data_IF_794777513410
#
_entry.id   IF_794777513410
#
_cell.length_a   1.000
_cell.length_b   1.000
_cell.length_c   1.000
_cell.angle_alpha   90.00
_cell.angle_beta   90.00
_cell.angle_gamma   90.00
#
_symmetry.space_group_name_H-M   'P 1'
#
loop_
_entity.id
_entity.type
_entity.pdbx_description
1 polymer ?
#
# COMPACT_ATOMS: atom_id res chain seq x y z
N UNK A 1 8.33 -1.69 -12.26
CA UNK A 1 7.25 -1.40 -10.94
C UNK A 1 7.13 -2.33 -10.19
N UNK A 2 6.92 -3.69 -10.22
CA UNK A 2 6.74 -4.53 -9.66
C UNK A 2 7.83 -5.12 -8.95
N UNK A 3 9.37 -5.18 -9.62
CA UNK A 3 10.37 -5.37 -8.13
C UNK A 3 10.16 -3.93 -7.33
N UNK A 4 10.01 -2.82 -7.84
CA UNK A 4 10.10 -1.65 -6.81
C UNK A 4 8.94 -1.59 -6.05
N UNK A 5 7.73 -2.39 -6.00
CA UNK A 5 7.02 -2.47 -5.65
C UNK A 5 7.05 -3.43 -3.93
N UNK A 6 8.12 -4.54 -4.86
CA UNK A 6 8.50 -5.75 -3.64
C UNK A 6 9.63 -5.39 -2.76
N UNK A 7 10.57 -4.39 -3.63
CA UNK A 7 11.32 -3.52 -2.88
C UNK A 7 10.68 -2.64 -1.51
N UNK A 8 9.80 -2.10 -1.96
CA UNK A 8 8.92 -1.15 -0.97
C UNK A 8 8.21 -1.83 0.08
N UNK A 9 7.84 -2.88 -0.02
CA UNK A 9 7.37 -3.84 0.80
C UNK A 9 8.72 -4.60 1.92
N UNK A 10 9.30 -4.79 1.07
CA UNK A 10 10.69 -5.53 1.69
C UNK A 10 11.07 -4.69 3.14
N UNK A 11 11.54 -3.21 2.29
CA UNK A 11 11.78 -1.60 3.10
C UNK A 11 10.47 -1.59 4.34
N UNK A 12 9.30 -1.69 3.90
CA UNK A 12 7.99 -1.44 5.05
C UNK A 12 8.51 -2.36 5.87
N UNK A 13 8.15 -3.41 5.73
CA UNK A 13 8.67 -4.75 6.65
C UNK A 13 9.56 -4.52 7.26
N UNK A 14 10.74 -4.53 7.27
CA UNK A 14 12.50 -3.84 7.74
C UNK A 14 12.14 -2.87 8.71
N UNK A 15 11.07 -1.71 8.59
CA UNK A 15 11.29 -0.83 8.74
C UNK A 15 10.27 -0.84 10.28
N UNK A 16 9.34 -1.78 9.91
CA UNK A 16 8.18 -2.27 11.02
C UNK A 16 9.16 -3.00 12.12
N UNK A 17 10.04 -3.99 12.29
CA UNK A 17 10.71 -5.03 12.79
C UNK A 17 11.55 -4.22 13.24
N UNK A 18 12.46 -3.02 12.99
CA UNK A 18 12.85 -2.45 13.39
C UNK A 18 12.73 -0.94 14.39
N UNK A 19 10.92 -0.91 14.25
CA UNK A 19 10.87 -0.10 15.19
C UNK A 19 10.25 -0.87 16.61
N UNK A 20 9.22 -1.81 16.05
CA UNK A 20 9.45 -2.73 17.10
C UNK A 20 10.30 -3.26 18.43
N UNK A 21 11.48 -3.21 17.68
CA UNK A 21 13.19 -3.21 18.56
C UNK A 21 13.84 -2.25 19.15
N UNK A 22 13.03 -0.93 18.40
CA UNK A 22 12.96 0.23 19.43
C UNK A 22 12.27 0.42 20.72
N UNK A 23 10.99 -0.05 20.42
CA UNK A 23 10.47 -0.23 21.30
C UNK A 23 10.86 -0.86 22.24
N UNK A 24 11.28 -2.01 22.09
CA UNK A 24 11.50 -2.64 23.11
C UNK A 24 13.28 -2.63 24.04
N UNK A 25 13.47 -1.90 23.13
CA UNK A 25 14.86 -1.16 23.88
C UNK A 25 14.63 0.47 24.51
N UNK A 26 13.28 0.38 24.53
CA UNK A 26 12.79 1.55 25.32
C UNK A 26 12.71 1.56 26.38
N UNK A 27 11.43 -0.01 26.30
CA UNK A 27 11.30 -0.38 27.35
C UNK A 27 12.36 -1.01 28.62
N UNK A 28 13.14 -1.12 28.02
CA UNK A 28 14.40 -2.26 29.12
C UNK A 28 15.20 -0.81 29.38
N UNK A 29 15.21 0.02 28.67
CA UNK A 29 15.96 1.56 29.26
C UNK A 29 15.51 2.20 30.28
N UNK A 30 14.30 1.63 30.59
CA UNK A 30 13.89 2.31 31.63
C UNK A 30 13.83 1.35 33.05
N UNK A 31 14.52 0.46 32.86
CA UNK A 31 15.23 -0.36 34.20
C UNK A 31 16.74 0.43 34.39
N UNK A 32 17.42 1.48 33.56
CA UNK A 32 18.46 1.61 34.20
C UNK A 32 18.26 2.85 35.01
N UNK A 33 19.31 2.89 36.31
CA UNK A 33 18.67 4.26 37.08
C UNK A 33 18.95 5.47 35.95
N UNK A 34 18.21 6.43 36.10
CA UNK A 34 18.00 7.49 35.52
C UNK A 34 17.54 7.94 34.09
N UNK A 35 16.83 6.71 34.01
CA UNK A 35 15.94 6.41 32.74
C UNK A 35 14.98 6.04 32.57
N UNK A 36 14.51 6.21 34.10
CA UNK A 36 13.07 5.77 34.81
C UNK A 36 11.78 6.21 33.74
N UNK A 37 10.58 5.28 33.11
CA UNK A 37 9.80 6.82 32.78
C UNK A 37 9.56 7.85 32.85
N UNK A 38 9.54 8.64 32.28
CA UNK A 38 9.15 9.93 32.01
C UNK A 38 10.68 11.11 32.42
N UNK A 39 11.17 10.49 32.72
CA UNK A 39 13.11 10.88 32.62
C UNK A 39 13.53 11.90 31.04
N UNK A 40 14.12 12.48 30.97
CA UNK A 40 14.79 13.38 29.87
C UNK A 40 15.03 12.28 28.87
N UNK A 41 15.75 11.22 29.05
CA UNK A 41 15.91 10.38 28.08
C UNK A 41 15.20 8.94 27.97
N UNK A 42 14.00 8.93 28.52
CA UNK A 42 12.90 7.89 28.55
C UNK A 42 12.38 8.72 27.42
N UNK A 43 11.85 10.18 27.69
CA UNK A 43 11.16 10.92 26.94
C UNK A 43 11.90 11.25 25.29
N UNK A 44 12.76 11.70 25.34
CA UNK A 44 13.88 12.15 24.23
C UNK A 44 13.60 10.45 23.02
N UNK A 45 13.73 9.38 24.02
CA UNK A 45 13.90 7.67 23.09
C UNK A 45 12.35 8.13 22.54
N UNK A 46 10.95 7.72 23.27
CA UNK A 46 10.28 7.84 22.90
C UNK A 46 9.42 8.94 21.47
N UNK A 47 9.95 10.05 21.84
CA UNK A 47 9.84 11.09 20.81
C UNK A 47 10.55 10.54 19.46
N UNK A 48 11.61 9.90 19.55
CA UNK A 48 12.08 9.91 18.72
C UNK A 48 11.65 8.40 17.85
N UNK A 49 11.05 7.94 18.24
CA UNK A 49 10.45 6.70 18.07
C UNK A 49 9.18 6.71 17.19
N UNK A 50 8.21 7.90 17.92
CA UNK A 50 7.14 8.07 17.76
C UNK A 50 6.88 9.31 16.25
N UNK A 51 8.13 10.07 16.33
CA UNK A 51 8.56 10.74 14.88
C UNK A 51 8.57 9.70 13.63
N UNK A 52 9.80 8.51 14.03
CA UNK A 52 9.85 7.76 12.90
C UNK A 52 8.88 7.04 12.90
N UNK A 53 7.61 6.37 13.29
CA UNK A 53 6.14 5.60 12.94
C UNK A 53 5.66 6.60 12.37
N UNK A 54 5.74 7.89 12.91
CA UNK A 54 4.57 9.24 12.01
C UNK A 54 5.09 9.22 10.37
N UNK A 55 6.04 8.93 10.32
CA UNK A 55 7.17 9.06 9.18
C UNK A 55 6.67 7.95 8.01
N UNK A 56 6.65 6.40 8.99
CA UNK A 56 6.53 5.61 7.96
C UNK A 56 5.06 5.24 7.86
N UNK A 57 4.19 6.27 8.36
CA UNK A 57 2.77 6.05 8.91
C UNK A 57 2.62 6.72 7.09
N UNK A 58 2.64 8.18 7.36
CA UNK A 58 2.87 9.50 6.04
C UNK A 58 2.78 8.87 4.87
N UNK A 59 4.57 7.85 4.83
CA UNK A 59 5.13 6.94 3.66
C UNK A 59 3.66 6.05 2.94
N UNK A 60 3.18 5.11 4.01
CA UNK A 60 2.23 4.30 3.70
C UNK A 60 1.09 4.74 2.98
N UNK A 61 0.55 5.73 3.80
CA UNK A 61 -1.04 6.72 3.45
C UNK A 61 -0.36 7.54 1.52
N UNK A 62 0.88 7.88 1.78
CA UNK A 62 1.24 8.44 0.23
C UNK A 62 1.33 7.15 -0.49
N UNK A 63 1.79 5.69 -0.52
CA UNK A 63 1.80 4.56 -1.27
C UNK A 63 0.59 4.11 -1.49
N UNK A 64 -0.88 4.12 -0.48
CA UNK A 64 -1.94 3.98 -0.77
C UNK A 64 -2.60 5.31 -1.46
N UNK A 65 -2.33 6.26 -1.74
CA UNK A 65 -2.74 6.89 -3.10
C UNK A 65 -2.35 6.92 -4.48
N UNK A 66 -0.82 6.41 -4.47
CA UNK A 66 -0.31 5.86 -5.28
C UNK A 66 -1.06 4.37 -6.02
N UNK A 67 -1.73 3.94 -5.13
CA UNK A 67 -2.24 2.75 -5.69
C UNK A 67 -3.26 2.65 -6.07
N UNK A 68 -4.10 3.57 -5.49
CA UNK A 68 -5.76 4.01 -5.59
C UNK A 68 -5.19 4.09 -7.26
N UNK A 69 -4.61 5.48 -7.36
CA UNK A 69 -4.74 5.76 -8.86
C UNK A 69 -4.34 4.65 -9.79
N UNK A 70 -3.41 4.02 -9.57
CA UNK A 70 -2.78 2.73 -10.31
C UNK A 70 -4.33 2.06 -10.42
N UNK A 71 -4.99 2.19 -9.37
CA UNK A 71 -5.92 0.90 -9.57
C UNK A 71 -7.40 1.51 -11.34
N UNK A 72 -7.11 3.45 -10.64
CA UNK A 72 -8.04 3.59 -11.16
C UNK A 72 -8.24 4.01 -12.57
N UNK A 73 -6.77 4.17 -13.33
CA UNK A 73 -5.97 4.16 -14.74
C UNK A 73 -6.36 2.76 -15.70
N UNK A 74 -6.09 1.48 -14.07
CA UNK A 74 -6.44 0.38 -15.11
C UNK A 74 -7.24 0.14 -15.36
N UNK A 75 -8.77 0.79 -14.35
CA UNK A 75 -9.99 0.89 -14.49
C UNK A 75 -10.38 1.33 -15.91
N UNK A 76 -10.04 2.55 -16.15
CA UNK A 76 -10.26 3.08 -17.45
C UNK A 76 -9.86 2.70 -18.51
N UNK A 77 -8.80 2.44 -18.34
CA UNK A 77 -7.43 0.97 -19.97
C UNK A 77 -8.76 0.20 -20.15
N UNK A 78 -9.06 -0.36 -19.52
CA UNK A 78 -9.98 -1.61 -19.93
C UNK A 78 -11.22 -1.41 -19.88
N UNK A 79 -11.84 -0.52 -20.14
CA UNK A 79 -13.47 -0.10 -19.86
C UNK A 79 -13.20 0.64 -21.80
N UNK A 80 -11.93 1.51 -21.89
CA UNK A 80 -12.02 2.10 -23.01
C UNK A 80 -11.80 0.76 -23.97
N UNK A 81 -10.77 -0.18 -23.89
CA UNK A 81 -10.66 -1.29 -24.36
C UNK A 81 -11.93 -2.24 -24.78
N UNK A 82 -13.12 -2.06 -24.20
CA UNK A 82 -14.15 -2.69 -23.92
C UNK A 82 -14.99 -1.86 -25.06
N UNK A 83 -15.00 -0.89 -24.75
CA UNK A 83 -15.82 0.49 -25.83
C UNK A 83 -15.26 0.05 -27.45
N UNK A 84 -14.04 0.21 -27.33
CA UNK A 84 -13.46 0.09 -28.70
C UNK A 84 -13.56 -1.56 -29.23
N UNK A 85 -13.87 -2.44 -28.79
CA UNK A 85 -14.04 -3.76 -29.37
C UNK A 85 -15.71 -3.72 -29.63
N UNK A 86 -16.27 -4.10 -28.52
CA UNK A 86 -18.08 -4.24 -28.61
C UNK A 86 -18.72 -2.54 -29.12
N UNK A 87 -18.22 -1.23 -29.42
CA UNK A 87 -19.17 -0.08 -29.91
C UNK A 87 -19.76 -0.25 -28.22
N UNK A 88 -19.71 -0.53 -27.34
CA UNK A 88 -20.67 0.05 -26.07
C UNK A 88 -20.04 -0.40 -24.72
N UNK A 89 -20.43 0.94 -23.84
CA UNK A 89 -19.91 0.88 -22.37
C UNK A 89 -20.02 -0.21 -21.74
N UNK A 90 -19.33 -1.05 -20.92
CA UNK A 90 -19.44 -1.84 -20.13
C UNK A 90 -20.36 -1.50 -18.65
N UNK A 91 -21.38 -2.23 -18.31
CA UNK A 91 -21.25 -1.82 -16.70
C UNK A 91 -20.42 -2.42 -16.04
N UNK A 92 -21.22 -1.79 -14.41
CA UNK A 92 -19.90 -2.00 -13.65
C UNK A 92 -19.57 -3.33 -13.32
N UNK A 93 -20.48 -4.04 -12.97
CA UNK A 93 -20.27 -5.80 -12.73
C UNK A 93 -19.41 -6.35 -14.00
N UNK A 94 -19.76 -6.04 -15.02
CA UNK A 94 -18.73 -6.47 -16.33
C UNK A 94 -16.95 -6.48 -16.08
N UNK A 95 -17.11 -4.54 -15.64
CA UNK A 95 -15.93 -4.48 -15.57
C UNK A 95 -15.27 -4.86 -14.40
N UNK A 96 -15.72 -4.93 -13.33
CA UNK A 96 -15.44 -5.61 -12.16
C UNK A 96 -15.19 -7.35 -12.28
N UNK A 97 -15.91 -7.83 -12.77
CA UNK A 97 -15.35 -8.97 -13.62
C UNK A 97 -14.01 -9.32 -14.29
N UNK A 98 -14.47 -8.50 -15.40
CA UNK A 98 -13.24 -8.77 -16.39
C UNK A 98 -11.95 -8.40 -15.74
N UNK A 99 -11.90 -7.17 -14.66
CA UNK A 99 -10.53 -6.69 -14.07
C UNK A 99 -10.35 -8.09 -13.36
N UNK A 100 -11.13 -8.41 -12.15
CA UNK A 100 -10.97 -9.43 -11.37
C UNK A 100 -10.64 -11.02 -11.89
N UNK A 101 -11.48 -11.79 -12.85
CA UNK A 101 -10.87 -12.57 -13.35
C UNK A 101 -9.92 -12.35 -14.58
N UNK A 102 -9.43 -11.19 -14.97
CA UNK A 102 -8.64 -11.21 -16.28
C UNK A 102 -9.04 -11.63 -17.19
N UNK A 103 -10.08 -12.24 -17.26
CA UNK A 103 -10.43 -12.86 -18.86
C UNK A 103 -10.77 -11.67 -19.54
N UNK A 104 -10.53 -9.98 -19.53
CA UNK A 104 -10.43 -9.40 -20.36
C UNK A 104 -9.82 -9.60 -21.84
N UNK A 105 -8.95 -10.36 -21.70
CA UNK A 105 -7.95 -10.94 -22.91
C UNK A 105 -8.80 -11.75 -23.77
N UNK A 106 -9.40 -12.96 -22.86
CA UNK A 106 -10.16 -13.90 -24.04
C UNK A 106 -11.47 -13.43 -24.75
N UNK A 107 -11.93 -12.48 -24.05
CA UNK A 107 -13.29 -11.54 -24.35
C UNK A 107 -13.22 -10.70 -25.25
N UNK A 108 -11.89 -10.12 -25.09
CA UNK A 108 -11.04 -9.24 -26.52
C UNK A 108 -10.74 -10.30 -27.94
N UNK A 109 -10.10 -11.29 -27.45
CA UNK A 109 -9.71 -12.25 -28.72
C UNK A 109 -11.06 -12.85 -29.10
N UNK A 110 -11.88 -13.43 -28.23
CA UNK A 110 -13.38 -14.08 -29.26
C UNK A 110 -13.87 -12.70 -30.14
N UNK A 111 -14.20 -11.32 -29.62
CA UNK A 111 -14.68 -10.27 -30.47
C UNK A 111 -13.90 -10.03 -31.43
N UNK A 112 -11.82 -10.45 -31.60
CA UNK A 112 -10.97 -10.17 -32.54
C UNK A 112 -11.39 -10.96 -33.65
N UNK A 113 -11.69 -12.14 -32.95
CA UNK A 113 -12.13 -13.36 -34.15
C UNK A 113 -13.55 -13.14 -34.43
N UNK A 114 -14.24 -12.53 -34.03
CA UNK A 114 -15.67 -12.90 -34.42
C UNK A 114 -15.69 -11.28 -35.75
N UNK A 115 -14.92 -11.13 -35.41
CA UNK A 115 -14.55 -9.44 -35.78
C UNK A 115 -13.63 -9.12 -36.87
N UNK A 116 -12.99 -9.91 -37.05
CA UNK A 116 -11.91 -9.97 -38.50
C UNK A 116 -10.75 -8.92 -38.34
N UNK A 117 -10.83 -8.53 -37.46
CA UNK A 117 -9.84 -6.91 -37.14
C UNK A 117 -8.54 -7.49 -36.78
N UNK A 118 -7.20 -7.67 -37.79
CA UNK A 118 -6.37 -8.17 -37.96
C UNK A 118 -5.14 -6.77 -37.19
N UNK A 119 -5.58 -5.75 -36.68
CA UNK A 119 -4.95 -4.79 -36.18
C UNK A 119 -4.63 -4.76 -34.49
N UNK A 120 -5.78 -5.87 -33.79
CA UNK A 120 -5.59 -6.15 -32.22
C UNK A 120 -4.83 -7.08 -31.94
N UNK A 121 -3.91 -7.52 -32.65
CA UNK A 121 -3.14 -8.62 -31.82
C UNK A 121 -2.16 -8.24 -30.83
N UNK A 122 -1.44 -7.26 -31.70
CA UNK A 122 -0.31 -6.15 -30.99
C UNK A 122 -1.01 -5.83 -29.55
N UNK A 123 -2.16 -5.44 -29.20
CA UNK A 123 -3.40 -4.78 -28.32
C UNK A 123 -3.30 -5.98 -27.39
N UNK A 124 -3.67 -7.41 -27.84
CA UNK A 124 -3.82 -8.22 -26.61
C UNK A 124 -2.26 -9.12 -26.07
N UNK A 125 -1.54 -8.99 -26.61
CA UNK A 125 0.06 -9.31 -25.88
C UNK A 125 0.38 -7.95 -24.84
N UNK A 126 0.04 -6.80 -25.34
CA UNK A 126 0.32 -5.99 -24.46
C UNK A 126 -0.60 -5.83 -23.38
N UNK A 127 -1.96 -6.57 -23.58
CA UNK A 127 -2.50 -6.53 -22.22
C UNK A 127 -1.79 -7.62 -21.06
N UNK A 128 -1.29 -8.62 -21.70
CA UNK A 128 -0.77 -9.35 -21.00
C UNK A 128 0.01 -9.33 -20.08
N UNK A 129 0.77 -8.65 -20.66
CA UNK A 129 2.10 -8.26 -19.72
C UNK A 129 1.53 -7.17 -18.60
N UNK A 130 0.37 -6.51 -18.84
CA UNK A 130 -0.21 -5.57 -18.00
C UNK A 130 -0.78 -6.18 -16.71
N UNK A 131 -1.52 -7.38 -17.40
CA UNK A 131 -2.84 -7.81 -16.64
C UNK A 131 -1.96 -8.97 -15.35
N UNK A 132 -0.89 -9.81 -15.41
CA UNK A 132 0.22 -10.50 -14.47
C UNK A 132 0.84 -9.32 -13.82
N UNK A 133 1.19 -7.66 -14.20
CA UNK A 133 1.67 -6.96 -13.25
C UNK A 133 0.68 -6.11 -12.56
N UNK A 134 -0.63 -6.46 -12.96
CA UNK A 134 -1.88 -5.60 -11.86
C UNK A 134 -1.88 -6.81 -10.85
N UNK A 135 -1.64 -7.83 -11.25
CA UNK A 135 -2.51 -8.97 -9.97
C UNK A 135 -1.28 -8.90 -9.14
N UNK A 136 0.20 -9.00 -9.53
CA UNK A 136 0.71 -9.10 -8.87
C UNK A 136 1.41 -7.56 -8.14
N UNK A 137 0.71 -6.62 -8.40
CA UNK A 137 0.65 -5.76 -7.65
C UNK A 137 -0.34 -5.92 -6.83
N UNK A 138 -1.69 -6.11 -6.95
CA UNK A 138 -2.82 -6.06 -6.09
C UNK A 138 -2.10 -6.88 -4.96
N UNK A 139 -1.48 -8.60 -4.82
CA UNK A 139 -1.06 -9.01 -3.97
C UNK A 139 -0.18 -8.12 -3.11
N UNK A 140 1.05 -7.38 -3.73
CA UNK A 140 1.96 -7.01 -3.05
C UNK A 140 1.51 -5.91 -2.19
N UNK A 141 0.39 -5.49 -2.76
CA UNK A 141 -0.70 -4.40 -2.10
C UNK A 141 -1.73 -4.36 -0.39
N UNK A 142 -2.00 -5.96 -1.11
CA UNK A 142 -2.84 -6.41 -0.10
C UNK A 142 -1.58 -7.10 1.36
N UNK A 143 -0.90 -7.22 0.82
CA UNK A 143 0.44 -7.42 1.83
C UNK A 143 0.72 -6.40 2.46
N UNK A 144 1.10 -4.91 2.07
CA UNK A 144 1.41 -3.98 2.78
C UNK A 144 0.20 -3.12 3.26
N UNK A 145 -0.94 -3.44 2.74
CA UNK A 145 -2.23 -3.22 3.56
C UNK A 145 -2.21 -3.72 4.93
N UNK A 146 -1.81 -5.07 4.99
CA UNK A 146 -1.73 -5.28 6.58
C UNK A 146 -0.65 -4.81 7.35
N UNK A 147 0.75 -4.79 6.28
CA UNK A 147 1.47 -4.26 7.50
C UNK A 147 0.87 -2.51 7.93
N UNK A 148 0.32 -1.89 7.34
CA UNK A 148 -0.55 -0.62 7.62
C UNK A 148 -1.54 -1.27 8.83
N UNK A 149 -2.34 -1.93 8.95
CA UNK A 149 -3.52 -2.20 9.73
C UNK A 149 -2.80 -2.54 11.09
N UNK A 150 -1.25 -3.46 11.46
CA UNK A 150 -0.52 -4.01 12.35
C UNK A 150 0.16 -2.83 13.02
N UNK A 151 0.38 -1.82 12.18
CA UNK A 151 1.08 -0.49 12.58
C UNK A 151 0.39 0.46 13.33
N UNK A 152 -1.01 0.32 13.02
CA UNK A 152 -2.07 1.96 13.08
C UNK A 152 -2.43 0.77 14.29
N UNK A 153 -2.64 -0.29 14.56
CA UNK A 153 -3.09 -0.52 15.95
C UNK A 153 -1.78 -0.08 17.34
N UNK A 154 -0.21 -0.83 16.31
CA UNK A 154 1.19 0.37 17.30
C UNK A 154 1.03 1.21 17.70
N UNK A 155 0.06 2.43 16.81
CA UNK A 155 0.47 3.76 16.91
C UNK A 155 -0.93 4.29 18.09
N UNK A 156 -2.44 3.75 18.28
CA UNK A 156 -3.06 4.10 18.99
C UNK A 156 -2.81 3.69 20.21
N UNK A 157 -2.30 2.20 20.61
CA UNK A 157 -1.56 2.59 21.87
C UNK A 157 -0.26 3.49 22.85
N UNK A 158 -0.14 4.25 21.50
CA UNK A 158 1.15 5.46 22.37
C UNK A 158 0.34 6.90 21.92
N UNK A 159 -0.21 7.08 21.32
CA UNK A 159 -0.77 8.47 21.11
C UNK A 159 -1.65 9.06 21.83
N UNK A 160 -2.56 8.07 22.51
CA UNK A 160 -2.84 9.00 24.06
C UNK A 160 -2.19 9.54 24.79
N UNK A 161 -0.26 9.55 25.24
CA UNK A 161 -0.06 10.30 25.56
C UNK A 161 0.88 11.28 25.44
N UNK A 162 0.50 11.15 24.12
CA UNK A 162 1.74 12.18 22.81
C UNK A 162 1.59 13.54 22.45
N UNK A 163 -0.04 13.75 21.92
CA UNK A 163 0.10 15.47 21.00
C UNK A 163 -0.44 16.11 21.93
N UNK A 164 0.31 16.46 23.13
CA UNK A 164 -0.02 17.15 24.25
C UNK A 164 1.84 17.59 24.73
N UNK A 165 2.28 18.10 23.61
CA UNK A 165 3.50 18.99 23.65
C UNK A 165 3.23 19.84 25.26
N UNK A 166 2.41 20.34 25.31
CA UNK A 166 2.18 21.16 26.78
C UNK A 166 2.39 20.12 28.09
N UNK A 167 1.66 19.11 27.91
CA UNK A 167 1.49 17.76 28.69
C UNK A 167 3.08 17.64 28.89
N UNK A 168 3.88 17.57 28.11
CA UNK A 168 5.26 17.00 28.03
C UNK A 168 6.25 18.31 29.01
N UNK A 169 5.62 19.05 28.27
CA UNK A 169 6.82 20.39 28.88
C UNK A 169 6.28 20.78 30.69
N UNK A 170 4.86 20.22 30.70
CA UNK A 170 4.85 20.23 32.39
C UNK A 170 5.04 19.08 33.28
N UNK A 171 5.58 18.07 32.87
CA UNK A 171 5.66 16.52 33.21
C UNK A 171 7.26 16.60 33.23
N UNK A 172 7.88 18.22 33.13
CA UNK A 172 9.36 18.41 33.23
C UNK A 172 9.96 18.69 34.42
#
# INVERSE_FOLDING_TARGET
MDNDVSIALKKAKFIKVRLEALDRSNAANRSVPGCGPGSSSDRTRTSVVNGLRKKLQESMNQFNELRQRMASEYRETVQRRYYTVTGENPDEGTLDTLISTGQSETFLQKAIQEQGRGQVMDTVMEIQERHEAVKELERNLKELHQVFMDMAVLVESQGAQLDDIESQVNRA
#
